data_IF_497159642449
#
_entry.id   IF_497159642449
#
_cell.length_a   1.000
_cell.length_b   1.000
_cell.length_c   1.000
_cell.angle_alpha   90.00
_cell.angle_beta   90.00
_cell.angle_gamma   90.00
#
_symmetry.space_group_name_H-M   'P 1'
#
loop_
_entity.id
_entity.type
_entity.pdbx_description
1 polymer ?
#
# COMPACT_ATOMS: atom_id res chain seq x y z
N UNK A 1 4.66 55.52 -34.29
CA UNK A 1 4.11 54.40 -33.12
C UNK A 1 4.58 53.27 -32.81
N UNK A 2 5.27 53.32 -31.52
CA UNK A 2 5.98 52.19 -31.41
C UNK A 2 5.35 51.16 -30.74
N UNK A 3 5.10 50.17 -31.20
CA UNK A 3 4.31 48.75 -30.96
C UNK A 3 5.20 48.21 -29.39
N UNK A 4 5.22 48.44 -28.26
CA UNK A 4 5.77 47.87 -27.32
C UNK A 4 5.03 46.20 -27.69
N UNK A 5 5.65 45.32 -27.21
CA UNK A 5 5.76 43.81 -27.44
C UNK A 5 5.88 43.37 -26.12
N UNK A 6 5.10 43.15 -25.17
CA UNK A 6 5.81 42.58 -23.88
C UNK A 6 5.65 41.09 -23.94
N UNK A 7 6.97 40.73 -23.25
CA UNK A 7 7.14 38.94 -23.16
C UNK A 7 6.04 38.35 -22.20
N UNK A 8 5.34 37.38 -22.94
CA UNK A 8 3.84 36.72 -22.09
C UNK A 8 5.01 35.46 -21.31
N UNK A 9 5.26 35.78 -19.93
CA UNK A 9 5.87 34.60 -19.10
C UNK A 9 5.02 33.43 -19.12
N UNK A 10 4.84 32.53 -20.37
CA UNK A 10 4.07 31.21 -19.74
C UNK A 10 4.59 30.59 -18.57
N UNK A 11 4.12 31.12 -17.39
CA UNK A 11 4.82 29.98 -16.10
C UNK A 11 4.28 28.53 -16.24
N UNK A 12 4.80 27.12 -17.09
CA UNK A 12 4.87 26.16 -16.82
C UNK A 12 4.97 25.53 -15.49
N UNK A 13 3.47 25.52 -14.94
CA UNK A 13 3.43 24.91 -13.54
C UNK A 13 3.59 23.04 -13.87
N UNK A 14 5.14 23.25 -13.63
CA UNK A 14 5.66 21.37 -13.31
C UNK A 14 4.96 21.04 -12.71
N UNK A 15 3.36 20.06 -12.71
CA UNK A 15 2.54 19.51 -11.79
C UNK A 15 3.93 18.39 -11.34
N UNK A 16 4.30 18.00 -10.45
CA UNK A 16 4.76 17.10 -10.06
C UNK A 16 3.72 15.75 -10.04
N UNK A 17 3.88 14.77 -10.47
CA UNK A 17 2.95 13.13 -10.49
C UNK A 17 2.82 13.23 -8.92
N UNK A 18 1.52 13.38 -8.76
CA UNK A 18 1.12 12.85 -7.62
C UNK A 18 1.31 11.59 -7.16
N UNK A 19 2.10 11.24 -5.98
CA UNK A 19 2.62 9.85 -5.59
C UNK A 19 1.84 9.42 -4.43
N UNK A 20 0.87 8.86 -4.73
CA UNK A 20 -0.15 8.41 -3.90
C UNK A 20 -0.76 6.82 -3.85
N UNK A 21 -0.69 6.71 -2.66
CA UNK A 21 -0.17 5.22 -1.75
C UNK A 21 1.03 4.66 -2.34
N UNK A 22 0.69 4.07 -3.64
CA UNK A 22 1.90 3.49 -4.85
C UNK A 22 3.18 3.66 -4.45
N UNK A 23 3.69 4.86 -3.73
CA UNK A 23 4.65 5.30 -3.40
C UNK A 23 4.54 5.74 -1.82
N UNK A 24 3.82 7.24 -1.49
CA UNK A 24 4.02 7.61 -0.28
C UNK A 24 3.02 6.52 0.90
N UNK A 25 2.32 6.06 0.86
CA UNK A 25 1.32 4.86 1.15
C UNK A 25 2.51 4.19 1.78
N UNK A 26 3.30 3.05 0.69
CA UNK A 26 4.58 2.07 1.02
C UNK A 26 5.34 2.50 1.74
N UNK A 27 6.00 4.06 1.70
CA UNK A 27 7.50 4.49 2.77
C UNK A 27 6.49 4.43 4.09
N UNK A 28 5.51 5.31 4.12
CA UNK A 28 4.87 5.21 5.37
C UNK A 28 4.36 3.95 5.96
N UNK A 29 3.89 3.05 5.32
CA UNK A 29 3.99 2.00 6.28
C UNK A 29 5.23 1.46 6.52
N UNK A 30 6.48 1.50 5.62
CA UNK A 30 7.65 0.83 5.66
C UNK A 30 8.26 2.09 6.91
N UNK A 31 8.23 3.25 7.08
CA UNK A 31 8.66 3.94 7.61
C UNK A 31 8.15 3.91 9.34
N UNK A 32 6.88 3.51 9.70
CA UNK A 32 6.49 2.74 10.69
C UNK A 32 6.94 1.76 11.16
N UNK A 33 6.70 0.53 10.31
CA UNK A 33 7.51 -0.56 10.86
C UNK A 33 9.06 -0.76 11.41
N UNK A 34 9.50 0.39 10.63
CA UNK A 34 11.15 0.24 11.38
C UNK A 34 11.11 1.01 12.11
N UNK A 35 10.37 2.17 12.62
CA UNK A 35 10.35 2.87 13.96
C UNK A 35 9.92 2.29 14.85
N UNK A 36 9.23 1.23 15.07
CA UNK A 36 8.50 0.39 15.48
C UNK A 36 9.32 -1.18 15.83
N UNK A 37 10.53 -1.56 15.31
CA UNK A 37 11.30 -2.30 15.24
C UNK A 37 11.62 -2.18 16.22
N UNK A 38 12.63 -3.32 16.70
CA UNK A 38 13.21 -3.41 17.83
C UNK A 38 14.62 -2.80 17.57
N UNK A 39 15.51 -2.46 18.33
CA UNK A 39 17.23 -1.72 17.99
C UNK A 39 17.85 -2.64 16.97
N UNK A 40 17.87 -3.74 17.44
CA UNK A 40 18.62 -4.59 17.22
C UNK A 40 18.07 -4.98 15.65
N UNK A 41 16.60 -5.37 15.38
CA UNK A 41 16.15 -5.94 14.30
C UNK A 41 16.23 -4.46 12.96
N UNK A 42 16.35 -3.14 13.43
CA UNK A 42 16.77 -1.75 12.58
C UNK A 42 17.95 -2.37 12.11
N UNK A 43 19.04 -2.47 13.07
CA UNK A 43 20.56 -2.76 12.52
C UNK A 43 20.61 -3.74 11.24
N UNK A 44 20.05 -5.01 11.40
CA UNK A 44 19.78 -5.61 10.71
C UNK A 44 19.21 -5.70 8.91
N UNK A 45 17.84 -4.38 9.59
CA UNK A 45 17.04 -4.21 7.84
C UNK A 45 18.71 -3.50 7.47
N UNK A 46 19.26 -2.33 8.38
CA UNK A 46 19.81 -1.90 7.65
C UNK A 46 21.69 -2.31 6.77
N UNK A 47 21.71 -3.69 7.55
CA UNK A 47 23.23 -4.35 6.95
C UNK A 47 22.12 -4.80 6.25
N UNK A 48 20.73 -5.45 5.84
CA UNK A 48 20.62 -5.93 4.18
C UNK A 48 20.62 -4.83 3.78
N UNK A 49 20.09 -3.11 3.57
CA UNK A 49 19.62 -2.07 2.80
C UNK A 49 21.29 -2.35 1.98
N UNK A 50 22.39 -2.06 2.95
CA UNK A 50 23.08 -1.47 2.83
C UNK A 50 24.45 -2.65 1.20
N UNK A 51 23.34 -3.78 1.29
CA UNK A 51 23.82 -4.59 0.04
C UNK A 51 22.68 -4.45 -1.20
N UNK A 52 22.00 -3.42 -1.23
CA UNK A 52 21.00 -3.24 -2.95
C UNK A 52 21.25 -3.04 -3.56
N UNK A 53 22.76 -2.88 -3.98
CA UNK A 53 23.32 -2.93 -5.33
C UNK A 53 23.57 -4.43 -5.74
N UNK A 54 23.28 -5.35 -5.01
CA UNK A 54 23.12 -7.22 -5.40
C UNK A 54 21.86 -7.39 -6.16
N UNK A 55 20.79 -6.24 -5.92
CA UNK A 55 19.68 -6.94 -6.46
C UNK A 55 19.63 -6.41 -8.29
N UNK A 56 20.62 -5.53 -8.47
CA UNK A 56 20.82 -4.88 -9.80
C UNK A 56 19.96 -4.02 -10.44
N UNK A 57 19.05 -3.23 -9.88
CA UNK A 57 17.91 -2.44 -10.45
C UNK A 57 18.42 -1.44 -9.66
N UNK A 58 19.34 -0.33 -11.18
CA UNK A 58 19.94 0.92 -10.99
C UNK A 58 18.62 1.94 -11.33
N UNK A 59 17.56 1.52 -11.70
CA UNK A 59 16.25 2.44 -11.83
C UNK A 59 15.62 2.44 -10.83
N UNK A 60 15.47 1.65 -9.85
CA UNK A 60 14.87 1.22 -8.85
C UNK A 60 15.99 1.55 -7.16
N UNK A 61 16.41 2.17 -7.39
CA UNK A 61 17.39 2.28 -5.78
C UNK A 61 16.50 1.76 -4.26
N UNK A 62 17.14 0.82 -3.93
CA UNK A 62 16.91 1.16 -2.22
C UNK A 62 17.99 1.84 -1.21
N UNK A 63 17.49 2.90 -0.63
CA UNK A 63 18.74 3.73 0.20
C UNK A 63 18.20 3.19 1.62
N UNK A 64 16.48 3.12 2.02
CA UNK A 64 16.47 2.69 3.15
C UNK A 64 15.17 1.55 3.16
N UNK A 65 14.35 1.75 4.42
CA UNK A 65 12.85 0.86 4.17
C UNK A 65 11.97 1.36 3.60
N UNK A 66 12.14 2.45 3.63
CA UNK A 66 11.01 3.80 2.41
C UNK A 66 11.07 3.04 1.19
N UNK A 67 12.02 2.85 0.94
CA UNK A 67 12.62 2.76 -0.78
C UNK A 67 12.24 1.20 -0.70
N UNK A 68 12.60 0.08 0.24
CA UNK A 68 12.61 -1.42 0.18
C UNK A 68 11.02 -1.47 0.03
N UNK A 69 10.14 -0.64 0.72
CA UNK A 69 8.79 -1.22 0.59
C UNK A 69 8.27 -0.39 -0.97
N UNK A 70 8.41 0.72 -0.82
CA UNK A 70 8.07 0.94 -2.71
C UNK A 70 8.96 -0.25 -3.62
N UNK A 71 10.04 -0.52 -3.86
CA UNK A 71 10.51 -0.88 -4.77
C UNK A 71 9.83 -2.06 -5.52
N UNK A 72 9.45 -3.60 -5.04
CA UNK A 72 8.05 -4.24 -5.81
C UNK A 72 7.52 -2.98 -6.85
N UNK A 73 6.91 -2.29 -6.63
CA UNK A 73 6.17 -1.54 -7.68
C UNK A 73 6.84 -0.79 -8.82
N UNK A 74 8.38 -0.65 -8.15
CA UNK A 74 9.27 0.27 -9.08
C UNK A 74 9.58 -1.14 -10.12
N UNK A 75 9.82 -2.33 -9.39
CA UNK A 75 10.77 -3.10 -10.23
C UNK A 75 9.28 -3.44 -11.29
N UNK A 76 8.41 -3.52 -11.14
CA UNK A 76 6.84 -3.97 -12.50
C UNK A 76 7.32 -3.43 -13.43
N UNK A 77 7.84 -2.25 -13.63
CA UNK A 77 8.26 -1.43 -14.70
C UNK A 77 9.74 -2.34 -15.92
N UNK A 78 10.44 -3.21 -14.49
CA UNK A 78 11.44 -3.88 -15.33
C UNK A 78 11.45 -5.08 -16.05
N UNK A 79 9.57 -5.54 -16.34
CA UNK A 79 9.17 -6.33 -17.15
C UNK A 79 9.78 -8.07 -17.45
N UNK A 80 10.76 -8.24 -18.01
CA UNK A 80 11.26 -9.41 -18.33
C UNK A 80 12.05 -10.50 -17.25
N UNK A 81 12.84 -9.00 -16.31
CA UNK A 81 12.91 -10.05 -14.67
C UNK A 81 12.24 -10.07 -13.53
N UNK A 82 10.44 -9.47 -14.18
CA UNK A 82 9.96 -9.18 -12.35
C UNK A 82 8.58 -9.53 -12.85
N UNK A 83 8.16 -9.52 -14.25
CA UNK A 83 6.51 -9.70 -14.46
C UNK A 83 6.00 -10.71 -13.94
N UNK A 84 6.78 -12.16 -13.17
CA UNK A 84 5.99 -13.35 -12.35
C UNK A 84 5.94 -12.61 -10.78
N UNK A 85 5.76 -11.52 -10.29
CA UNK A 85 5.22 -10.99 -9.30
C UNK A 85 3.96 -10.34 -9.60
N UNK A 86 3.48 -10.03 -10.47
CA UNK A 86 2.42 -9.09 -10.80
C UNK A 86 1.31 -9.23 -10.28
N UNK A 87 0.94 -10.64 -10.07
CA UNK A 87 -0.34 -10.90 -9.44
C UNK A 87 0.07 -10.85 -7.68
N UNK A 88 1.05 -11.16 -7.24
CA UNK A 88 1.75 -11.19 -5.85
C UNK A 88 0.70 -10.39 -4.88
N UNK A 89 0.77 -8.56 -5.56
CA UNK A 89 0.16 -7.36 -5.10
C UNK A 89 -1.18 -7.59 -4.20
N UNK A 90 -2.38 -8.47 -4.53
CA UNK A 90 -3.24 -8.54 -4.59
C UNK A 90 -4.09 -10.08 -4.51
N UNK A 91 -5.18 -9.85 -3.69
CA UNK A 91 -6.25 -11.09 -3.70
C UNK A 91 -7.80 -10.33 -3.92
N UNK A 92 -8.92 -10.63 -5.00
CA UNK A 92 -9.61 -10.36 -5.41
C UNK A 92 -10.81 -11.88 -4.88
N UNK A 93 -10.97 -10.95 -3.53
CA UNK A 93 -11.67 -12.30 -2.66
C UNK A 93 -13.09 -10.93 -3.22
N UNK A 94 -14.21 -12.02 -3.41
CA UNK A 94 -15.90 -11.38 -3.60
C UNK A 94 -16.59 -10.39 -2.62
N UNK A 95 -16.91 -9.18 -1.96
CA UNK A 95 -16.79 -8.58 -1.06
C UNK A 95 -18.73 -8.85 -1.24
N UNK A 96 -19.54 -9.98 -1.79
CA UNK A 96 -20.43 -9.90 -1.31
C UNK A 96 -20.61 -11.57 -1.37
N UNK A 97 -19.89 -11.97 -0.99
CA UNK A 97 -19.74 -13.43 -0.52
C UNK A 97 -19.18 -13.80 1.03
N UNK A 98 -19.20 -14.58 1.79
CA UNK A 98 -18.61 -15.00 2.81
C UNK A 98 -16.99 -15.04 2.73
N UNK A 99 -16.23 -14.28 3.23
CA UNK A 99 -14.60 -13.99 3.07
C UNK A 99 -14.03 -15.76 2.80
N UNK A 100 -13.39 -15.82 1.54
CA UNK A 100 -12.61 -17.21 1.40
C UNK A 100 -11.46 -16.99 0.45
N UNK A 101 -10.32 -17.04 0.62
CA UNK A 101 -8.97 -17.48 -0.13
C UNK A 101 -8.63 -18.12 -0.58
N UNK A 102 -9.24 -19.20 -0.81
CA UNK A 102 -8.90 -20.58 -1.25
C UNK A 102 -8.66 -20.72 -3.00
N UNK A 103 -9.49 -19.98 -3.58
CA UNK A 103 -9.94 -19.08 -4.84
C UNK A 103 -8.95 -18.04 -5.38
N UNK A 104 -9.34 -17.26 -4.72
CA UNK A 104 -8.33 -16.03 -5.11
C UNK A 104 -7.22 -16.03 -4.21
N UNK A 105 -6.43 -16.96 -3.67
CA UNK A 105 -4.71 -17.29 -3.22
C UNK A 105 -4.75 -18.65 -4.00
N UNK A 106 -4.79 -19.10 -5.09
CA UNK A 106 -4.36 -20.35 -5.68
C UNK A 106 -2.84 -20.27 -5.69
N UNK A 107 -2.29 -21.66 -5.68
CA UNK A 107 -1.00 -21.96 -5.77
C UNK A 107 -0.05 -20.67 -4.81
N UNK A 108 -0.48 -19.87 -3.91
CA UNK A 108 -0.23 -19.06 -3.18
C UNK A 108 0.29 -17.75 -4.12
N UNK A 109 -0.21 -17.40 -5.12
CA UNK A 109 0.20 -16.22 -6.07
C UNK A 109 -1.18 -15.13 -5.65
N UNK A 110 -1.21 -14.90 -4.42
CA UNK A 110 -1.44 -14.08 -3.97
C UNK A 110 -0.53 -12.72 -2.66
N UNK A 111 -1.33 -11.99 -2.19
CA UNK A 111 -0.63 -11.61 -1.00
C UNK A 111 -0.02 -11.74 -0.22
N UNK A 112 -1.83 -12.30 0.67
CA UNK A 112 -1.13 -13.03 1.94
C UNK A 112 -0.25 -13.85 2.20
N UNK A 113 -0.33 -15.14 1.02
CA UNK A 113 0.87 -15.97 1.01
C UNK A 113 1.86 -15.07 0.74
N UNK A 114 2.25 -14.76 0.19
CA UNK A 114 3.34 -13.71 -0.35
C UNK A 114 4.27 -12.72 0.93
N UNK A 115 3.22 -12.52 2.07
CA UNK A 115 4.20 -11.80 3.19
C UNK A 115 3.90 -12.84 3.96
N UNK A 116 3.59 -14.27 4.04
CA UNK A 116 3.65 -15.65 5.00
C UNK A 116 5.13 -16.00 4.32
N UNK A 117 5.27 -16.07 2.90
CA UNK A 117 6.27 -16.62 1.93
C UNK A 117 7.81 -15.74 2.63
N UNK A 118 7.84 -14.05 2.61
CA UNK A 118 8.76 -13.85 2.14
C UNK A 118 9.74 -13.38 3.81
N UNK A 119 8.36 -13.41 5.17
CA UNK A 119 8.79 -13.81 6.20
C UNK A 119 9.75 -14.81 6.38
N UNK A 120 9.59 -16.03 6.27
CA UNK A 120 10.19 -16.99 5.88
C UNK A 120 11.73 -17.26 5.47
N UNK A 121 11.56 -16.32 4.18
CA UNK A 121 13.20 -16.07 3.02
C UNK A 121 13.85 -15.06 3.93
N UNK A 122 13.09 -13.91 4.55
CA UNK A 122 13.71 -13.34 5.27
C UNK A 122 14.78 -13.98 6.87
N UNK A 123 13.98 -14.86 7.50
CA UNK A 123 14.06 -15.45 8.44
C UNK A 123 15.36 -16.45 8.31
N UNK A 124 15.60 -16.92 7.13
CA UNK A 124 16.41 -17.94 6.57
C UNK A 124 17.81 -17.32 6.20
N UNK A 125 18.73 -17.34 7.15
CA UNK A 125 20.21 -17.50 7.47
C UNK A 125 20.87 -17.83 6.62
N UNK A 126 20.10 -18.90 5.83
CA UNK A 126 21.13 -19.76 4.98
C UNK A 126 21.53 -19.52 3.63
N UNK A 127 20.20 -18.22 3.25
CA UNK A 127 19.85 -18.41 1.86
C UNK A 127 20.85 -16.72 1.97
N UNK A 128 21.13 -16.72 0.18
CA UNK A 128 22.54 -15.49 -0.22
C UNK A 128 21.45 -14.69 0.46
N UNK A 129 22.42 -13.11 0.57
CA UNK A 129 22.20 -12.01 0.94
C UNK A 129 21.34 -11.13 -0.18
N UNK A 130 21.32 -11.59 -1.21
CA UNK A 130 20.33 -10.92 -2.01
C UNK A 130 19.00 -11.17 -1.98
N UNK A 131 18.76 -12.67 -1.74
CA UNK A 131 17.69 -13.38 -1.70
C UNK A 131 16.62 -12.89 -0.41
N UNK A 132 17.27 -13.03 0.51
CA UNK A 132 17.27 -12.24 2.16
C UNK A 132 16.97 -10.64 2.00
N UNK A 133 17.65 -9.67 1.17
CA UNK A 133 17.14 -8.55 1.25
C UNK A 133 16.18 -8.26 0.08
N UNK A 134 15.85 -9.25 -1.09
CA UNK A 134 14.56 -9.34 -2.24
C UNK A 134 13.59 -9.65 -1.40
N UNK A 135 13.60 -10.60 -0.04
CA UNK A 135 12.47 -10.86 0.93
C UNK A 135 12.07 -9.82 2.00
N UNK A 136 12.78 -9.25 2.17
CA UNK A 136 12.63 -7.83 3.06
C UNK A 136 11.87 -7.39 2.49
N UNK A 137 12.23 -6.43 0.86
CA UNK A 137 11.78 -5.72 0.29
C UNK A 137 10.27 -5.87 -0.04
N UNK A 138 9.72 -7.29 -0.32
CA UNK A 138 9.09 -7.97 -0.77
C UNK A 138 7.77 -7.74 0.48
N UNK A 139 8.39 -8.31 1.60
CA UNK A 139 7.47 -8.19 2.76
C UNK A 139 7.03 -6.92 3.28
N UNK A 140 8.16 -5.35 3.36
CA UNK A 140 7.60 -4.72 3.33
C UNK A 140 6.92 -3.91 2.42
N UNK A 141 6.85 -3.98 1.66
CA UNK A 141 5.40 -4.10 0.41
C UNK A 141 4.03 -4.68 0.53
N UNK A 142 4.17 -5.81 0.57
CA UNK A 142 3.29 -6.61 0.63
C UNK A 142 2.15 -6.71 1.74
N UNK A 143 2.91 -6.46 2.73
CA UNK A 143 2.11 -5.92 3.74
C UNK A 143 1.47 -4.52 3.80
N UNK A 144 1.96 -3.43 2.71
CA UNK A 144 1.43 -2.31 2.63
C UNK A 144 0.50 -2.88 1.81
N UNK A 145 0.74 -3.50 0.55
CA UNK A 145 -0.89 -4.32 0.03
C UNK A 145 -1.90 -4.35 0.78
N UNK A 146 -1.67 -5.34 1.59
CA UNK A 146 -2.45 -5.77 2.18
C UNK A 146 -3.56 -5.06 3.32
N UNK A 147 -2.91 -4.23 3.32
CA UNK A 147 -3.56 -2.81 4.20
C UNK A 147 -4.26 -1.81 3.52
N UNK A 148 -4.11 -1.66 1.76
CA UNK A 148 -5.01 -1.22 0.94
C UNK A 148 -6.00 -2.20 0.73
N UNK A 149 -7.53 -1.41 1.19
CA UNK A 149 -8.80 -2.37 1.43
C UNK A 149 -8.96 -3.21 -0.11
N UNK A 150 -8.61 -2.34 -1.33
CA UNK A 150 -9.20 -3.11 -2.74
C UNK A 150 -8.20 -4.00 -3.46
N UNK A 151 -7.07 -4.02 -2.47
CA UNK A 151 -6.01 -5.03 -2.64
C UNK A 151 -6.69 -6.54 -1.96
N UNK A 152 -7.40 -6.32 -1.11
CA UNK A 152 -8.02 -7.97 -0.07
C UNK A 152 -9.63 -8.00 -0.43
N UNK A 153 -10.22 -6.94 -1.60
CA UNK A 153 -11.62 -7.23 -1.90
C UNK A 153 -12.05 -6.65 -2.98
N UNK A 154 -12.52 -6.99 -4.01
CA UNK A 154 -13.10 -7.69 -5.23
C UNK A 154 -14.58 -7.35 -5.50
N UNK A 155 -15.09 -6.46 -6.38
CA UNK A 155 -16.74 -6.88 -6.96
C UNK A 155 -16.64 -7.16 -8.25
N UNK A 156 -15.61 -8.44 -9.06
CA UNK A 156 -15.74 -8.69 -10.05
C UNK A 156 -15.26 -7.36 -11.31
N UNK A 157 -14.34 -6.42 -10.57
CA UNK A 157 -14.35 -5.25 -11.05
C UNK A 157 -12.38 -5.14 -11.04
N UNK A 158 -11.93 -6.17 -10.81
CA UNK A 158 -10.45 -6.04 -10.28
C UNK A 158 -9.74 -4.90 -9.36
N UNK A 159 -10.73 -5.32 -7.97
CA UNK A 159 -10.36 -4.43 -6.71
C UNK A 159 -10.65 -3.27 -6.96
N UNK A 160 -11.95 -2.64 -8.01
CA UNK A 160 -12.05 -1.33 -8.35
C UNK A 160 -11.64 -0.47 -9.31
N UNK A 161 -10.30 -1.50 -10.43
CA UNK A 161 -9.99 -0.46 -11.15
C UNK A 161 -10.69 -0.81 -12.28
N UNK A 162 -11.90 -1.79 -12.64
CA UNK A 162 -13.08 -1.39 -13.43
C UNK A 162 -14.32 -0.68 -13.02
N UNK A 163 -13.83 -0.28 -11.76
CA UNK A 163 -14.94 0.98 -11.01
C UNK A 163 -14.42 2.43 -11.40
N UNK A 164 -15.44 3.11 -12.09
CA UNK A 164 -14.87 4.49 -12.47
C UNK A 164 -15.72 5.07 -11.56
N UNK A 165 -14.80 6.17 -11.00
CA UNK A 165 -15.26 7.21 -10.07
C UNK A 165 -14.98 8.21 -10.06
N UNK A 166 -14.85 9.49 -9.59
CA UNK A 166 -14.48 11.01 -9.87
C UNK A 166 -13.71 11.12 -8.06
N UNK A 167 -12.28 11.95 -8.25
CA UNK A 167 -12.42 12.48 -6.91
C UNK A 167 -12.02 13.71 -7.10
N UNK A 168 -13.13 14.63 -6.51
CA UNK A 168 -13.50 15.82 -6.22
C UNK A 168 -13.65 16.26 -7.56
N UNK A 169 -13.18 17.14 -7.86
CA UNK A 169 -12.84 18.25 -9.49
C UNK A 169 -12.42 17.41 -10.43
N UNK A 170 -11.60 15.61 -10.13
CA UNK A 170 -10.87 15.20 -10.69
C UNK A 170 -11.80 14.33 -11.57
N UNK A 171 -12.92 14.86 -12.46
CA UNK A 171 -13.45 13.94 -13.35
C UNK A 171 -13.35 13.18 -14.80
N UNK A 172 -13.68 11.70 -14.34
CA UNK A 172 -13.79 11.42 -16.31
C UNK A 172 -12.57 10.32 -15.93
N UNK A 173 -11.57 10.73 -15.12
CA UNK A 173 -10.11 10.07 -15.66
C UNK A 173 -9.45 9.32 -14.48
N UNK A 174 -10.54 8.78 -13.26
CA UNK A 174 -10.06 8.06 -12.24
C UNK A 174 -11.02 7.02 -12.07
N UNK A 175 -10.49 5.97 -11.32
CA UNK A 175 -11.38 4.78 -10.61
C UNK A 175 -11.23 4.68 -9.09
N UNK A 176 -12.32 3.94 -8.76
CA UNK A 176 -12.16 3.60 -7.31
C UNK A 176 -10.38 3.13 -6.67
N UNK A 177 -9.92 1.97 -7.19
CA UNK A 177 -8.68 1.63 -6.93
C UNK A 177 -7.90 3.00 -6.78
N UNK A 178 -7.45 3.47 -7.84
CA UNK A 178 -6.66 5.01 -8.09
C UNK A 178 -6.58 5.60 -6.84
N UNK A 179 -8.49 5.53 -6.61
CA UNK A 179 -8.69 6.95 -6.14
C UNK A 179 -7.75 6.63 -4.33
N UNK A 180 -8.17 5.28 -3.63
CA UNK A 180 -8.00 5.03 -2.74
C UNK A 180 -6.50 4.39 -2.44
N UNK A 181 -6.28 3.84 -3.25
CA UNK A 181 -4.38 3.29 -3.43
C UNK A 181 -3.92 4.87 -3.75
N UNK A 182 -4.59 5.59 -4.03
CA UNK A 182 -3.89 7.29 -4.51
C UNK A 182 -4.10 8.09 -3.59
N UNK A 183 -5.26 8.73 -4.17
CA UNK A 183 -4.91 10.19 -3.72
C UNK A 183 -6.05 10.29 -2.07
N UNK A 184 -6.51 9.43 -1.84
CA UNK A 184 -7.22 8.81 -0.39
C UNK A 184 -6.19 8.86 0.55
N UNK A 185 -4.60 8.21 0.42
CA UNK A 185 -3.68 7.76 0.55
C UNK A 185 -2.71 9.54 1.03
N UNK A 186 -2.68 10.18 0.23
CA UNK A 186 -2.13 11.39 -0.07
C UNK A 186 -2.48 12.57 1.15
N UNK A 187 -4.13 12.64 1.11
CA UNK A 187 -4.69 13.21 1.42
C UNK A 187 -4.73 12.99 2.80
N UNK A 188 -4.79 11.19 3.50
CA UNK A 188 -5.10 11.14 4.78
C UNK A 188 -3.21 11.31 5.51
N UNK A 189 -2.31 10.72 4.52
CA UNK A 189 -0.98 10.92 5.14
C UNK A 189 -0.82 12.12 5.86
N UNK A 190 -1.06 13.62 4.32
CA UNK A 190 -0.48 14.88 4.33
C UNK A 190 -1.44 15.43 5.97
N UNK A 191 -2.70 15.14 5.73
CA UNK A 191 -3.46 15.85 6.79
C UNK A 191 -2.99 16.13 8.04
N UNK A 192 -2.47 17.08 8.20
CA UNK A 192 -1.94 17.72 9.74
C UNK A 192 -2.89 17.42 10.14
N UNK A 193 -2.08 16.58 11.73
CA UNK A 193 -0.85 16.25 12.04
C UNK A 193 -0.64 14.90 11.28
N UNK A 194 0.52 15.20 10.17
CA UNK A 194 0.87 14.46 8.87
C UNK A 194 2.10 13.89 9.14
N UNK A 195 2.22 12.54 8.31
CA UNK A 195 3.49 11.95 8.35
C UNK A 195 3.46 10.66 9.18
N UNK A 196 4.37 9.48 8.81
CA UNK A 196 4.20 8.33 9.73
C UNK A 196 4.43 8.83 11.27
N UNK A 197 5.11 9.53 11.85
CA UNK A 197 4.90 9.80 12.98
C UNK A 197 3.90 10.21 13.86
N UNK A 198 3.17 10.72 13.33
CA UNK A 198 1.79 11.49 13.74
C UNK A 198 0.70 10.37 13.40
N UNK A 199 0.80 9.54 12.47
CA UNK A 199 -0.07 8.62 12.66
C UNK A 199 0.27 7.35 13.72
N UNK A 200 1.03 7.47 14.28
CA UNK A 200 1.65 6.11 14.99
C UNK A 200 1.08 6.77 15.90
N UNK A 201 1.10 8.40 16.75
CA UNK A 201 0.81 8.80 17.92
C UNK A 201 -0.90 8.51 18.25
N UNK A 202 -1.46 8.65 16.70
CA UNK A 202 -2.81 8.39 16.94
C UNK A 202 -3.14 7.22 17.90
N UNK A 203 -2.67 5.91 17.89
CA UNK A 203 -3.00 4.85 18.19
C UNK A 203 -1.61 4.50 19.72
N UNK A 204 -2.47 4.75 20.51
CA UNK A 204 -1.89 4.28 22.15
C UNK A 204 -1.16 3.03 22.42
N UNK A 205 0.10 3.12 23.14
CA UNK A 205 1.26 2.22 22.39
C UNK A 205 0.76 1.01 23.20
N UNK A 206 -0.18 0.93 24.34
CA UNK A 206 -1.32 -0.04 24.72
C UNK A 206 -2.17 -1.28 24.16
N UNK A 207 -2.82 -0.51 23.16
CA UNK A 207 -3.24 -1.14 21.66
C UNK A 207 -2.84 -1.99 20.83
N UNK A 208 -1.00 -1.27 20.26
CA UNK A 208 -0.48 -2.00 19.30
C UNK A 208 -0.35 -3.37 19.14
N UNK A 209 -0.03 -4.33 20.60
CA UNK A 209 -0.05 -5.52 20.76
C UNK A 209 -1.37 -6.40 19.90
N UNK A 210 -2.03 -5.50 20.82
CA UNK A 210 -3.74 -6.03 20.20
C UNK A 210 -3.96 -5.96 18.40
N UNK A 211 -3.65 -4.98 17.85
CA UNK A 211 -3.47 -4.36 16.26
C UNK A 211 -2.24 -6.13 15.65
N UNK A 212 -1.15 -6.08 16.02
CA UNK A 212 -0.15 -6.39 15.61
C UNK A 212 -0.10 -7.92 15.85
N UNK A 213 -1.46 -8.68 16.30
CA UNK A 213 -2.05 -9.61 16.80
C UNK A 213 -3.04 -10.33 15.30
N UNK A 214 -3.24 -11.67 15.42
CA UNK A 214 -3.86 -12.45 14.54
C UNK A 214 -2.70 -12.82 13.72
N UNK A 215 -3.52 -13.40 12.11
CA UNK A 215 -2.54 -14.48 11.06
C UNK A 215 -2.92 -13.21 9.78
N UNK A 216 -1.98 -13.69 9.01
CA UNK A 216 -2.11 -12.52 7.93
C UNK A 216 -3.57 -12.93 6.82
N UNK A 217 -3.81 -14.05 7.06
CA UNK A 217 -5.77 -14.21 6.98
C UNK A 217 -6.52 -13.39 7.60
N UNK A 218 -6.09 -12.76 9.02
CA UNK A 218 -7.19 -12.34 10.04
C UNK A 218 -7.14 -10.60 9.07
N UNK A 219 -6.08 -10.35 8.83
CA UNK A 219 -5.60 -8.75 8.41
C UNK A 219 -6.68 -9.15 6.79
N UNK A 220 -6.45 -10.13 6.03
CA UNK A 220 -6.68 -10.05 4.88
C UNK A 220 -8.35 -10.49 4.99
N UNK A 221 -9.27 -10.67 5.66
CA UNK A 221 -10.34 -10.03 6.23
C UNK A 221 -10.69 -9.39 6.71
N UNK A 222 -10.16 -8.59 7.59
CA UNK A 222 -10.03 -7.26 7.99
C UNK A 222 -10.21 -5.99 6.99
N UNK A 223 -9.58 -6.56 6.23
CA UNK A 223 -9.06 -5.24 5.00
C UNK A 223 -10.66 -5.54 3.82
N UNK A 224 -10.41 -7.10 3.50
CA UNK A 224 -12.13 -7.51 2.45
C UNK A 224 -13.32 -6.17 2.93
N UNK A 225 -13.66 -6.29 4.82
CA UNK A 225 -14.59 -6.02 5.41
C UNK A 225 -14.72 -4.31 5.29
N UNK A 226 -13.45 -4.01 5.40
CA UNK A 226 -13.23 -2.48 4.87
C UNK A 226 -13.16 -1.76 3.37
N UNK A 227 -12.87 -3.08 2.74
CA UNK A 227 -13.09 -2.97 1.01
C UNK A 227 -14.53 -2.55 0.61
N UNK A 228 -15.38 -4.03 1.84
CA UNK A 228 -17.17 -3.82 1.44
C UNK A 228 -17.62 -2.31 2.04
N UNK A 229 -17.23 -2.32 3.05
CA UNK A 229 -18.56 -1.42 4.10
C UNK A 229 -17.62 0.01 3.64
N UNK A 230 -16.45 0.29 3.43
CA UNK A 230 -16.01 1.66 3.34
C UNK A 230 -15.31 2.45 1.69
N UNK A 231 -15.08 1.47 1.05
CA UNK A 231 -14.47 1.20 -0.18
C UNK A 231 -15.73 1.22 -0.74
N UNK A 232 -16.15 0.47 -0.78
CA UNK A 232 -17.55 0.18 -1.83
C UNK A 232 -18.76 1.19 -1.51
N UNK A 233 -18.68 0.97 0.18
CA UNK A 233 -19.86 1.89 1.24
C UNK A 233 -19.71 3.26 0.56
N UNK A 234 -18.81 3.87 0.30
CA UNK A 234 -18.41 5.16 0.19
C UNK A 234 -19.33 5.92 -1.67
N UNK A 235 -19.14 5.16 -2.28
CA UNK A 235 -19.74 5.34 -3.45
C UNK A 235 -20.63 4.46 -4.03
N UNK A 236 -21.47 3.34 -3.36
CA UNK A 236 -22.72 2.63 -3.70
C UNK A 236 -23.09 2.68 -2.29
N UNK A 237 -24.96 2.91 -2.43
CA UNK A 237 -25.53 2.67 -1.05
C UNK A 237 -25.67 0.93 -0.50
N UNK A 238 -25.29 0.37 -1.91
CA UNK A 238 -25.54 -1.16 -1.88
C UNK A 238 -24.25 -1.79 -2.06
N UNK A 239 -23.17 -1.97 -1.73
CA UNK A 239 -22.42 -2.81 -2.34
C UNK A 239 -21.86 -3.90 -2.86
N UNK A 240 -23.24 -4.39 -3.06
CA UNK A 240 -23.34 -6.02 -3.58
C UNK A 240 -24.64 -5.68 -4.44
N UNK A 241 -24.77 -4.26 -4.90
CA UNK A 241 -25.85 -3.70 -5.72
C UNK A 241 -25.26 -3.78 -7.39
N UNK A 242 -26.36 -3.50 -8.13
CA UNK A 242 -25.63 -2.88 -9.34
C UNK A 242 -25.03 -1.29 -9.18
N UNK A 243 -23.99 -1.47 -10.47
CA UNK A 243 -23.48 -0.21 -10.22
C UNK A 243 -23.83 0.78 -11.27
N UNK A 244 -23.96 2.05 -10.99
CA UNK A 244 -24.66 2.98 -11.69
C UNK A 244 -24.33 3.31 -13.19
N UNK A 245 -24.86 3.52 -14.33
CA UNK A 245 -24.43 4.07 -15.02
C UNK A 245 -23.55 5.32 -15.10
N UNK A 246 -23.75 6.57 -13.63
CA UNK A 246 -23.49 7.70 -13.64
C UNK A 246 -21.96 7.41 -12.59
N UNK A 247 -21.04 7.77 -12.87
CA UNK A 247 -19.78 8.23 -12.15
C UNK A 247 -19.88 8.33 -10.63
N UNK A 248 -19.93 8.10 -9.67
CA UNK A 248 -19.89 8.45 -8.58
C UNK A 248 -18.90 9.24 -7.94
N UNK A 249 -19.20 10.79 -7.18
CA UNK A 249 -17.79 11.10 -6.83
C UNK A 249 -17.81 11.43 -5.46
N UNK A 250 -16.50 11.03 -4.76
CA UNK A 250 -15.83 10.85 -3.48
C UNK A 250 -15.57 12.42 -3.35
N UNK A 251 -16.25 13.28 -2.73
CA UNK A 251 -15.97 14.82 -3.00
C UNK A 251 -15.37 14.93 -1.03
N UNK A 252 -15.29 16.15 -0.84
CA UNK A 252 -14.37 16.71 0.03
C UNK A 252 -15.48 16.17 1.28
N UNK A 253 -16.31 15.87 1.46
CA UNK A 253 -17.11 15.71 3.02
C UNK A 253 -17.14 14.09 2.88
N UNK A 254 -17.26 13.20 1.69
CA UNK A 254 -16.68 11.54 1.83
C UNK A 254 -15.29 11.66 2.12
N UNK A 255 -13.90 12.37 1.65
CA UNK A 255 -13.02 12.32 1.58
C UNK A 255 -12.32 12.61 3.25
N UNK A 256 -12.90 13.51 3.84
CA UNK A 256 -12.89 13.55 5.39
C UNK A 256 -13.92 12.50 6.32
N UNK A 257 -14.66 12.08 5.78
CA UNK A 257 -14.66 10.74 6.57
C UNK A 257 -13.87 9.37 6.40
N UNK A 258 -13.20 9.11 4.88
CA UNK A 258 -12.51 8.76 4.67
C UNK A 258 -11.09 8.77 5.18
N UNK A 259 -10.60 9.69 5.80
CA UNK A 259 -9.26 10.04 6.31
C UNK A 259 -8.22 9.37 7.29
N UNK A 260 -9.40 9.34 8.59
CA UNK A 260 -9.13 8.58 9.59
C UNK A 260 -9.55 6.55 9.39
N UNK A 261 -9.87 6.54 8.09
CA UNK A 261 -10.01 4.97 8.12
C UNK A 261 -8.96 4.48 7.25
N UNK A 262 -8.42 5.91 6.38
CA UNK A 262 -6.86 5.33 5.62
C UNK A 262 -5.80 5.67 6.20
N UNK A 263 -5.62 6.58 7.56
CA UNK A 263 -4.83 6.17 8.26
C UNK A 263 -4.68 5.57 9.43
N UNK A 264 -5.92 4.43 9.64
CA UNK A 264 -5.63 3.39 10.72
C UNK A 264 -4.98 2.73 9.83
N UNK A 265 -5.28 2.15 8.50
CA UNK A 265 -5.22 1.01 7.27
C UNK A 265 -3.71 1.28 7.84
N UNK A 266 -3.12 2.33 7.09
CA UNK A 266 -1.27 2.38 6.94
C UNK A 266 -0.58 2.11 8.25
N UNK A 267 -1.06 2.51 9.72
CA UNK A 267 -0.85 2.61 10.90
C UNK A 267 -0.52 0.70 11.37
N UNK A 268 -1.95 0.61 11.06
CA UNK A 268 -2.09 -1.12 10.81
C UNK A 268 -1.04 -1.65 10.23
N UNK A 269 -1.18 -1.29 9.50
CA UNK A 269 0.09 -2.16 8.58
C UNK A 269 1.51 -1.52 8.84
N UNK A 270 1.99 -1.01 8.96
CA UNK A 270 3.37 -0.23 9.50
C UNK A 270 3.36 -1.47 10.95
N UNK A 271 2.52 -1.59 11.87
CA UNK A 271 2.62 -2.03 13.54
C UNK A 271 2.68 -3.49 13.24
N UNK A 272 2.00 -3.95 11.95
CA UNK A 272 1.87 -5.44 11.82
C UNK A 272 3.35 -5.32 10.80
N UNK A 273 3.72 -4.98 10.44
CA UNK A 273 5.00 -4.80 9.51
C UNK A 273 6.20 -5.04 10.29
N UNK A 274 6.27 -4.23 11.89
CA UNK A 274 6.85 -3.98 12.47
C UNK A 274 7.10 -5.40 12.97
N UNK A 275 6.01 -6.14 13.61
CA UNK A 275 5.80 -7.42 14.30
C UNK A 275 6.57 -8.77 13.11
N UNK A 276 6.25 -8.44 11.83
CA UNK A 276 6.88 -9.55 11.45
C UNK A 276 8.76 -9.59 11.07
N UNK A 277 9.02 -8.36 10.73
CA UNK A 277 10.44 -8.10 10.70
C UNK A 277 11.25 -8.26 12.28
N UNK A 278 10.44 -8.18 13.43
CA UNK A 278 11.00 -8.31 14.44
C UNK A 278 11.38 -10.04 14.74
N UNK A 279 10.14 -10.87 14.58
CA UNK A 279 10.11 -12.15 13.98
C UNK A 279 11.16 -12.68 13.59
N UNK A 280 11.09 -12.12 12.40
CA UNK A 280 12.01 -12.97 11.28
C UNK A 280 13.33 -12.69 11.06
N UNK A 281 13.95 -11.42 12.14
CA UNK A 281 15.09 -11.01 12.04
C UNK A 281 15.97 -11.12 13.69
N UNK A 282 14.54 -12.33 14.81
CA UNK A 282 15.33 -12.50 15.99
C UNK A 282 16.89 -13.25 16.15
N UNK A 283 16.73 -13.67 15.15
CA UNK A 283 17.95 -14.74 15.19
C UNK A 283 18.93 -14.46 15.34
#
# INVERSE_FOLDING_TARGET
MLKRILPFFALLIMGTPASAWWDYGHHTVGRIGYMLARPETRAKIDRLIAKSQTLETPTCPIRDIEDAAYWPDCIKGLKERFSYSASWHYQNVDICKPFDLEGPCRDGNCVSAQITRNAKLLADETLPTRERLMALAFLAHFVGDLHMPLHAGDKADLGGNRFGANYGVIAGRTNLHTIWDGYLADRGISTPPGGAAALVAEIPSAERPAIAAGSVEDWSRENWQVARDLAYGSVMADPCGPASAERPTIDEATTQRLIPVIRQRIARGGIRLARLLDEALSG
#
